data_IF_594542667388
#
_entry.id   IF_594542667388
#
_cell.length_a   1.000
_cell.length_b   1.000
_cell.length_c   1.000
_cell.angle_alpha   90.00
_cell.angle_beta   90.00
_cell.angle_gamma   90.00
#
_symmetry.space_group_name_H-M   'P 1'
#
loop_
_entity.id
_entity.type
_entity.pdbx_description
1 polymer ?
#
# COMPACT_ATOMS: atom_id res chain seq x y z
N UNK A 1 4.59 1.55 25.81
CA UNK A 1 6.13 1.15 26.28
C UNK A 1 6.12 -0.75 27.02
N UNK A 2 6.33 -1.34 26.20
CA UNK A 2 7.28 -1.32 24.70
C UNK A 2 7.09 -2.56 23.40
N UNK A 3 6.79 -2.46 22.59
CA UNK A 3 7.35 -3.68 21.29
C UNK A 3 8.14 -3.15 20.15
N UNK A 4 8.86 -1.72 20.00
CA UNK A 4 9.53 -1.13 19.08
C UNK A 4 11.17 -1.69 19.68
N UNK A 5 10.96 -2.99 19.45
CA UNK A 5 12.68 -3.29 19.52
C UNK A 5 12.90 -3.56 17.79
N UNK A 6 13.50 -2.60 17.20
CA UNK A 6 14.28 -2.69 16.63
C UNK A 6 14.95 -4.22 16.20
N UNK A 7 14.64 -4.59 15.32
CA UNK A 7 15.02 -6.01 15.13
C UNK A 7 16.60 -5.84 14.33
N UNK A 8 17.38 -5.71 14.87
CA UNK A 8 18.64 -5.49 14.71
C UNK A 8 19.71 -6.68 14.27
N UNK A 9 18.90 -7.12 13.47
CA UNK A 9 19.72 -8.27 12.42
C UNK A 9 19.48 -8.07 10.59
N UNK A 10 19.50 -6.85 10.16
CA UNK A 10 19.72 -6.10 8.57
C UNK A 10 18.76 -6.92 8.28
N UNK A 11 17.06 -7.07 8.80
CA UNK A 11 16.15 -7.75 8.59
C UNK A 11 15.01 -6.93 7.70
N UNK A 12 14.34 -7.11 6.72
CA UNK A 12 13.30 -6.10 6.16
C UNK A 12 12.91 -6.77 7.14
N UNK A 13 11.32 -5.81 7.47
CA UNK A 13 10.04 -6.13 8.50
C UNK A 13 8.98 -6.44 6.99
N UNK A 14 8.35 -7.12 7.67
CA UNK A 14 7.27 -8.22 6.89
C UNK A 14 6.62 -7.04 5.76
N UNK A 15 6.50 -5.93 6.18
CA UNK A 15 5.74 -5.04 5.38
C UNK A 15 5.83 -4.56 4.35
N UNK A 16 7.50 -4.78 4.42
CA UNK A 16 8.46 -4.24 3.32
C UNK A 16 8.70 -4.93 2.17
N UNK A 17 8.79 -6.58 2.57
CA UNK A 17 8.55 -7.70 2.36
C UNK A 17 7.35 -7.86 1.44
N UNK A 18 6.60 -7.83 1.80
CA UNK A 18 5.24 -7.75 1.27
C UNK A 18 5.28 -7.29 -0.14
N UNK A 19 5.48 -5.79 0.14
CA UNK A 19 5.36 -4.74 -0.78
C UNK A 19 6.19 -4.94 -1.89
N UNK A 20 7.44 -5.53 -1.83
CA UNK A 20 8.73 -5.78 -2.48
C UNK A 20 8.36 -7.43 -3.70
N UNK A 21 7.85 -7.68 -2.79
CA UNK A 21 7.47 -9.16 -3.39
C UNK A 21 6.19 -9.19 -4.21
N UNK A 22 5.34 -8.52 -4.16
CA UNK A 22 4.00 -8.36 -4.98
C UNK A 22 4.47 -7.26 -5.80
N UNK A 23 5.17 -6.41 -6.11
CA UNK A 23 5.41 -5.26 -6.80
C UNK A 23 5.39 -5.97 -8.26
N UNK A 24 6.08 -6.79 -8.58
CA UNK A 24 5.81 -7.64 -10.05
C UNK A 24 4.26 -7.95 -10.55
N UNK A 25 3.53 -7.65 -9.95
CA UNK A 25 1.90 -8.18 -10.27
C UNK A 25 1.52 -6.61 -11.20
N UNK A 26 2.30 -5.44 -10.61
CA UNK A 26 1.95 -4.11 -11.37
C UNK A 26 0.06 -3.30 -10.80
N UNK A 27 -0.04 -3.95 -9.90
CA UNK A 27 -0.91 -3.55 -9.31
C UNK A 27 -1.17 -2.14 -8.15
N UNK A 28 0.09 -1.40 -8.01
CA UNK A 28 0.17 -0.26 -7.20
C UNK A 28 1.15 -0.86 -5.88
N UNK A 29 1.30 -0.11 -5.12
CA UNK A 29 1.94 -0.36 -3.76
C UNK A 29 1.05 -1.23 -2.75
N UNK A 30 1.59 -2.28 -2.52
CA UNK A 30 0.99 -3.36 -1.69
C UNK A 30 0.47 -2.69 -0.29
N UNK A 31 -0.57 -2.74 0.28
CA UNK A 31 -0.66 -2.19 1.40
C UNK A 31 -0.93 -3.65 2.30
N UNK A 32 0.48 -3.78 3.63
CA UNK A 32 0.13 -4.49 4.77
C UNK A 32 -1.00 -4.28 5.58
N UNK A 33 -1.58 -3.78 5.71
CA UNK A 33 -2.42 -3.03 6.66
C UNK A 33 -3.64 -2.33 5.64
N UNK A 34 -4.68 -3.34 4.76
CA UNK A 34 -6.01 -3.00 4.54
C UNK A 34 -6.61 -2.39 5.00
N UNK A 35 -6.49 -2.38 6.40
CA UNK A 35 -7.84 -2.34 6.90
C UNK A 35 -8.31 -0.90 7.39
N UNK A 36 -9.64 -0.76 7.20
CA UNK A 36 -10.50 0.65 7.32
C UNK A 36 -10.31 0.88 8.77
N UNK A 37 -9.68 2.06 8.98
CA UNK A 37 -9.96 2.48 10.48
C UNK A 37 -11.13 3.66 10.85
N UNK A 38 -11.40 3.03 11.63
CA UNK A 38 -13.04 3.89 11.96
C UNK A 38 -12.88 5.09 12.62
N UNK A 39 -11.87 5.60 12.44
CA UNK A 39 -11.56 7.11 13.05
C UNK A 39 -11.48 7.97 11.99
N UNK A 40 -10.96 6.96 10.92
CA UNK A 40 -10.24 8.28 9.83
C UNK A 40 -10.93 7.81 8.44
N UNK A 41 -11.42 6.82 8.67
CA UNK A 41 -12.49 6.31 7.20
C UNK A 41 -11.55 5.57 5.97
N UNK A 42 -12.60 4.73 5.28
CA UNK A 42 -11.62 4.18 4.21
C UNK A 42 -10.90 4.82 3.32
N UNK A 43 -9.64 3.93 2.80
CA UNK A 43 -8.54 5.10 1.50
C UNK A 43 -9.54 5.62 0.49
N UNK A 44 -9.14 6.79 0.21
CA UNK A 44 -10.27 7.12 -1.21
C UNK A 44 -9.43 7.95 -2.16
N UNK A 45 -9.68 7.89 -3.30
CA UNK A 45 -8.98 8.61 -4.15
C UNK A 45 -8.73 10.07 -4.13
N UNK A 46 -7.94 10.97 -4.06
CA UNK A 46 -7.70 12.06 -3.22
C UNK A 46 -7.44 12.30 -2.03
N UNK A 47 -6.84 11.43 -1.25
CA UNK A 47 -6.31 11.32 0.09
C UNK A 47 -5.16 11.88 -0.23
N UNK A 48 -4.56 12.71 0.36
CA UNK A 48 -3.05 12.95 0.93
C UNK A 48 -2.57 12.47 2.33
N UNK A 49 -1.81 11.73 2.19
CA UNK A 49 -1.42 11.44 3.80
C UNK A 49 -0.05 11.15 3.49
N UNK A 50 0.51 10.10 4.08
CA UNK A 50 1.79 9.32 4.15
C UNK A 50 1.88 7.79 4.25
N UNK A 51 2.60 6.78 3.75
CA UNK A 51 2.43 5.81 3.83
C UNK A 51 3.51 5.20 5.66
N UNK A 52 3.36 4.76 6.31
CA UNK A 52 3.93 3.96 7.38
C UNK A 52 3.87 2.70 8.03
N UNK A 53 5.09 1.77 7.95
CA UNK A 53 4.84 0.08 8.20
C UNK A 53 3.67 0.06 7.44
N UNK A 54 3.63 -0.43 6.39
CA UNK A 54 2.92 -0.63 5.27
C UNK A 54 0.76 -0.44 5.32
N UNK A 55 1.14 0.44 6.12
CA UNK A 55 -0.14 0.78 5.91
C UNK A 55 -0.47 2.80 5.56
N UNK A 56 -1.50 3.20 5.05
CA UNK A 56 -1.62 4.48 4.48
C UNK A 56 -2.41 5.03 5.15
N UNK A 57 -2.17 6.22 5.91
CA UNK A 57 -2.50 7.09 6.96
C UNK A 57 -2.74 8.69 6.41
N UNK A 58 -4.02 8.66 6.12
CA UNK A 58 -4.84 9.92 5.30
C UNK A 58 -4.31 11.39 6.55
N UNK A 59 -4.77 12.41 6.04
CA UNK A 59 -4.86 13.89 6.77
C UNK A 59 -5.92 14.43 6.39
N UNK A 60 -6.29 14.38 4.96
CA UNK A 60 -6.98 15.26 4.49
C UNK A 60 -7.33 14.25 2.88
N UNK A 61 -8.59 15.00 2.28
CA UNK A 61 -8.85 14.28 1.00
C UNK A 61 -9.02 15.93 0.52
N UNK A 62 -8.10 15.75 -0.69
CA UNK A 62 -8.84 17.16 -1.78
C UNK A 62 -9.29 17.14 -2.63
N UNK A 63 -10.00 16.41 -2.60
CA UNK A 63 -11.30 16.55 -3.61
C UNK A 63 -13.10 16.73 -2.79
N UNK A 64 -12.74 16.62 -1.63
CA UNK A 64 -13.65 16.92 -0.83
C UNK A 64 -13.39 18.55 -0.67
N UNK A 65 -14.62 19.11 -0.08
CA UNK A 65 -14.66 20.70 0.27
C UNK A 65 -14.44 21.14 1.70
N UNK A 66 -14.17 21.72 2.24
CA UNK A 66 -14.06 21.81 3.39
C UNK A 66 -15.72 22.04 4.24
N UNK A 67 -16.50 21.80 3.73
CA UNK A 67 -17.50 21.80 4.19
C UNK A 67 -18.14 19.92 4.13
N UNK A 68 -17.76 19.34 3.86
CA UNK A 68 -17.22 17.99 3.91
C UNK A 68 -16.72 17.14 5.09
N UNK A 69 -16.93 15.91 5.39
CA UNK A 69 -16.39 15.95 6.55
C UNK A 69 -15.07 15.07 5.70
N UNK A 70 -14.01 16.00 6.61
CA UNK A 70 -12.35 15.43 6.34
C UNK A 70 -12.33 13.92 7.41
N UNK A 71 -10.89 13.48 7.04
CA UNK A 71 -10.40 12.44 7.74
C UNK A 71 -9.48 12.88 9.23
N UNK A 72 -8.92 14.52 9.52
CA UNK A 72 -8.80 14.67 10.77
C UNK A 72 -9.26 15.62 10.72
N UNK A 73 -10.75 15.99 10.14
CA UNK A 73 -11.36 17.36 10.10
C UNK A 73 -10.95 18.50 9.69
N UNK A 74 -9.80 18.55 9.22
CA UNK A 74 -9.24 19.64 8.82
C UNK A 74 -8.51 19.79 7.63
N UNK A 75 -8.51 20.71 6.72
CA UNK A 75 -7.72 20.91 5.63
C UNK A 75 -6.42 22.00 5.66
N UNK A 76 -5.72 21.99 4.42
CA UNK A 76 -4.75 23.08 4.69
C UNK A 76 -5.39 24.59 4.45
N UNK A 77 -4.65 25.54 4.49
CA UNK A 77 -4.89 26.71 4.18
C UNK A 77 -4.97 26.93 2.61
N UNK A 78 -5.81 27.64 2.84
CA UNK A 78 -6.66 28.35 1.26
C UNK A 78 -6.77 27.19 0.23
N UNK A 79 -7.10 25.85 1.03
CA UNK A 79 -7.76 24.76 0.42
C UNK A 79 -8.63 24.65 -1.09
N UNK A 80 -7.99 24.62 -2.08
CA UNK A 80 -9.06 24.20 -3.42
C UNK A 80 -9.17 22.75 -3.74
N UNK A 81 -10.39 22.80 -3.58
CA UNK A 81 -10.46 21.09 -3.96
C UNK A 81 -10.34 20.80 -5.67
N UNK A 82 -9.57 19.61 -6.05
CA UNK A 82 -9.39 19.81 -7.27
C UNK A 82 -10.18 18.98 -8.12
N UNK A 83 -10.51 19.73 -9.07
CA UNK A 83 -11.78 19.91 -10.50
C UNK A 83 -11.36 18.47 -11.04
N UNK A 84 -12.42 18.16 -11.10
CA UNK A 84 -12.77 16.65 -11.44
C UNK A 84 -13.46 16.66 -13.02
N UNK A 85 -14.06 17.79 -12.96
CA UNK A 85 -14.75 18.05 -14.57
C UNK A 85 -13.86 17.98 -15.80
N UNK A 86 -12.82 18.10 -15.89
CA UNK A 86 -11.86 17.57 -16.89
C UNK A 86 -10.46 16.66 -16.85
N UNK A 87 -11.37 15.59 -16.04
CA UNK A 87 -10.27 14.53 -15.22
C UNK A 87 -11.27 13.31 -15.64
N UNK A 88 -10.19 12.07 -16.23
CA UNK A 88 -10.92 11.13 -16.71
C UNK A 88 -10.60 9.91 -15.50
N UNK A 89 -11.74 9.64 -14.92
CA UNK A 89 -11.49 8.52 -13.72
C UNK A 89 -12.13 7.02 -14.21
N UNK A 90 -11.27 6.10 -14.26
CA UNK A 90 -11.67 4.56 -14.63
C UNK A 90 -12.35 4.48 -13.05
N UNK A 91 -13.74 3.77 -13.72
CA UNK A 91 -14.70 3.64 -12.50
C UNK A 91 -14.26 2.08 -12.29
N UNK A 92 -14.72 1.73 -10.78
CA UNK A 92 -15.42 0.30 -10.56
C UNK A 92 -14.98 -0.79 -11.59
N UNK A 93 -13.67 -1.18 -11.81
CA UNK A 93 -12.90 -2.27 -12.67
C UNK A 93 -12.68 -3.31 -11.99
N UNK A 94 -13.13 -5.16 -12.02
CA UNK A 94 -12.86 -6.11 -11.59
C UNK A 94 -11.34 -6.24 -11.92
N UNK A 95 -10.31 -6.19 -11.31
CA UNK A 95 -8.54 -6.21 -11.74
C UNK A 95 -8.29 -7.32 -11.25
N UNK A 96 -8.58 -8.27 -10.05
CA UNK A 96 -8.27 -9.53 -9.78
C UNK A 96 -8.87 -10.12 -9.40
N UNK A 97 -9.48 -11.48 -10.90
CA UNK A 97 -10.41 -12.01 -10.43
C UNK A 97 -9.79 -13.69 -9.96
N UNK A 98 -8.64 -13.54 -9.85
CA UNK A 98 -8.00 -14.88 -8.58
C UNK A 98 -8.10 -14.66 -7.14
N UNK A 99 -8.11 -15.63 -6.52
CA UNK A 99 -8.00 -15.80 -4.88
C UNK A 99 -6.62 -15.36 -4.71
N UNK A 100 -5.45 -15.90 -5.06
CA UNK A 100 -3.93 -15.75 -4.64
C UNK A 100 -3.42 -15.08 -5.51
N UNK A 101 -2.72 -13.84 -5.07
CA UNK A 101 -1.41 -13.30 -5.33
C UNK A 101 -0.61 -13.68 -4.75
N UNK A 102 0.74 -14.19 -5.43
CA UNK A 102 2.59 -14.56 -4.89
C UNK A 102 3.28 -13.57 -5.09
N UNK A 103 4.76 -14.21 -4.29
CA UNK A 103 5.48 -13.07 -4.38
C UNK A 103 6.12 -13.79 -5.38
N UNK A 104 7.13 -12.65 -6.53
CA UNK A 104 7.86 -13.38 -7.57
C UNK A 104 8.55 -14.41 -6.99
N UNK A 105 9.00 -14.47 -6.16
CA UNK A 105 9.79 -16.11 -5.06
C UNK A 105 9.37 -17.21 -5.22
N UNK A 106 8.28 -16.65 -5.24
CA UNK A 106 6.78 -18.46 -5.21
C UNK A 106 6.89 -18.84 -6.22
N UNK A 107 7.53 -20.62 -6.19
CA UNK A 107 6.95 -21.51 -7.43
C UNK A 107 6.26 -22.17 -7.84
N UNK A 108 5.59 -22.53 -8.46
CA UNK A 108 4.94 -24.24 -8.73
C UNK A 108 3.56 -24.03 -7.39
N UNK A 109 2.31 -23.53 -7.44
CA UNK A 109 1.12 -22.72 -7.24
C UNK A 109 0.32 -23.84 -7.30
N UNK A 110 0.02 -25.15 -6.55
CA UNK A 110 -1.11 -25.91 -6.73
C UNK A 110 -2.56 -25.41 -5.87
N UNK A 111 -3.44 -24.97 -6.24
CA UNK A 111 -4.59 -25.03 -5.94
C UNK A 111 -5.22 -26.07 -5.70
N UNK A 112 -5.93 -26.56 -4.58
CA UNK A 112 -6.74 -27.29 -4.10
C UNK A 112 -8.00 -26.54 -3.22
N UNK A 113 -9.22 -26.88 -3.66
CA UNK A 113 -10.47 -26.33 -2.44
C UNK A 113 -10.85 -27.39 -1.52
N UNK A 114 -10.83 -26.85 -0.41
CA UNK A 114 -11.44 -27.38 0.53
C UNK A 114 -12.65 -27.65 0.94
N UNK A 115 -13.75 -28.08 0.66
CA UNK A 115 -14.92 -28.37 1.57
C UNK A 115 -15.30 -28.38 2.70
N UNK A 116 -14.98 -27.77 3.31
CA UNK A 116 -15.18 -27.76 5.36
C UNK A 116 -16.53 -28.17 5.28
N UNK A 117 -17.28 -29.30 5.13
CA UNK A 117 -18.55 -29.62 5.95
C UNK A 117 -17.79 -30.32 7.01
N UNK A 118 -18.86 -29.59 8.37
CA UNK A 118 -18.64 -29.59 9.42
C UNK A 118 -18.56 -31.05 10.10
N UNK A 119 -17.38 -31.62 10.33
CA UNK A 119 -17.14 -33.31 10.69
C UNK A 119 -15.65 -33.51 9.79
N UNK A 120 -14.61 -34.19 10.83
CA UNK A 120 -14.00 -35.28 10.39
C UNK A 120 -12.46 -34.13 10.32
N UNK A 121 -11.71 -34.13 11.14
CA UNK A 121 -10.09 -34.13 11.16
C UNK A 121 -9.84 -35.15 10.27
N UNK A 122 -8.70 -34.91 9.06
CA UNK A 122 -7.98 -35.94 8.25
C UNK A 122 -6.34 -35.42 7.95
N UNK A 123 -5.62 -36.07 8.39
CA UNK A 123 -4.41 -36.03 8.12
C UNK A 123 -3.86 -35.99 7.18
N UNK A 124 -2.39 -35.88 6.86
CA UNK A 124 -2.05 -35.46 5.30
C UNK A 124 -1.62 -36.27 4.59
N UNK A 125 -1.73 -36.97 3.04
CA UNK A 125 -1.04 -37.57 2.02
C UNK A 125 -1.14 -37.27 0.68
N UNK A 126 -0.15 -37.43 0.08
CA UNK A 126 0.28 -36.93 -1.24
C UNK A 126 -0.62 -37.51 -2.89
N UNK A 127 -0.35 -36.72 -3.42
CA UNK A 127 -1.00 -36.05 -4.80
C UNK A 127 -2.18 -37.31 -5.92
N UNK A 128 -2.27 -36.05 -6.59
CA UNK A 128 -2.63 -36.75 -7.85
C UNK A 128 -4.67 -37.65 -7.56
N UNK A 129 -5.92 -36.88 -7.60
CA UNK A 129 -7.10 -36.83 -8.21
C UNK A 129 -8.13 -35.86 -8.36
N UNK A 130 -8.20 -35.51 -9.49
CA UNK A 130 -9.57 -34.01 -9.47
C UNK A 130 -10.91 -35.05 -9.28
N UNK A 131 -11.37 -34.59 -7.68
CA UNK A 131 -12.24 -35.43 -7.16
C UNK A 131 -13.91 -34.80 -7.15
N UNK A 132 -14.31 -35.47 -8.54
CA UNK A 132 -15.82 -34.46 -9.17
C UNK A 132 -16.88 -34.96 -7.47
N UNK A 133 -16.99 -34.25 -6.68
CA UNK A 133 -18.62 -34.55 -5.85
C UNK A 133 -19.62 -34.01 -5.94
N UNK A 134 -20.17 -36.00 -7.01
CA UNK A 134 -21.59 -36.06 -6.80
C UNK A 134 -21.97 -36.81 -6.02
N UNK A 135 -22.37 -36.90 -5.02
CA UNK A 135 -23.16 -37.60 -4.04
C UNK A 135 -24.52 -37.32 -3.06
N UNK A 136 -25.73 -36.81 -3.74
CA UNK A 136 -26.15 -36.38 -2.81
C UNK A 136 -27.12 -37.28 -1.88
N UNK A 137 -27.29 -37.20 -0.50
CA UNK A 137 -28.54 -38.47 0.29
C UNK A 137 -29.23 -36.90 1.43
N UNK A 138 -30.16 -37.35 1.19
CA UNK A 138 -31.36 -36.37 1.78
C UNK A 138 -31.92 -36.77 3.17
N UNK A 139 -31.35 -35.65 4.25
CA UNK A 139 -31.55 -35.48 5.67
C UNK A 139 -31.49 -34.08 5.90
N UNK A 140 -32.55 -33.35 6.44
CA UNK A 140 -32.44 -31.86 6.78
C UNK A 140 -31.54 -31.41 8.38
N UNK A 141 -30.57 -30.81 7.01
CA UNK A 141 -29.53 -30.23 8.08
C UNK A 141 -29.50 -28.75 7.55
N UNK A 142 -29.72 -27.92 8.64
CA UNK A 142 -29.60 -26.27 7.92
C UNK A 142 -28.86 -25.96 7.05
N UNK A 143 -29.30 -25.36 6.35
CA UNK A 143 -28.04 -24.89 4.92
C UNK A 143 -26.64 -24.00 5.74
N UNK A 144 -25.80 -24.70 6.15
CA UNK A 144 -24.92 -23.96 6.11
C UNK A 144 -24.14 -23.58 4.42
N UNK A 145 -23.83 -23.06 4.43
CA UNK A 145 -23.05 -22.11 3.15
C UNK A 145 -21.75 -23.31 3.34
N UNK A 146 -21.66 -24.16 1.79
CA UNK A 146 -20.15 -24.61 2.23
C UNK A 146 -19.24 -23.52 2.34
N UNK A 147 -18.16 -23.90 3.39
CA UNK A 147 -16.93 -23.00 3.81
C UNK A 147 -15.96 -23.07 2.79
N UNK A 148 -16.04 -22.44 1.83
CA UNK A 148 -14.88 -22.12 0.85
C UNK A 148 -13.61 -22.16 1.66
N UNK A 149 -12.94 -23.24 1.88
CA UNK A 149 -11.58 -23.03 2.31
C UNK A 149 -10.58 -22.83 0.85
N UNK A 150 -9.55 -21.95 0.97
CA UNK A 150 -8.35 -22.35 0.15
C UNK A 150 -7.25 -22.91 0.44
N UNK A 151 -6.89 -23.91 -0.38
CA UNK A 151 -5.21 -24.80 0.14
C UNK A 151 -4.44 -24.13 -0.86
N UNK A 152 -3.17 -23.96 -0.60
CA UNK A 152 -2.20 -24.28 -1.76
C UNK A 152 -1.13 -24.34 -1.57
N UNK A 153 -0.22 -25.26 -2.44
CA UNK A 153 0.67 -25.69 -2.26
C UNK A 153 1.90 -24.80 -2.76
N UNK A 154 3.33 -24.58 -2.39
CA UNK A 154 4.08 -23.58 -3.25
C UNK A 154 5.72 -24.30 -3.01
N UNK A 155 6.64 -24.14 -3.88
CA UNK A 155 7.92 -23.98 -3.23
C UNK A 155 8.37 -22.96 -3.63
N UNK A 156 9.73 -22.59 -2.35
CA UNK A 156 10.09 -21.44 -2.45
C UNK A 156 11.36 -21.12 -2.96
N UNK A 157 11.75 -20.06 -4.27
CA UNK A 157 12.89 -19.85 -4.98
C UNK A 157 13.85 -18.90 -4.29
N UNK A 158 13.84 -18.09 -3.20
CA UNK A 158 14.68 -17.47 -2.76
C UNK A 158 13.89 -17.50 -1.00
N UNK A 159 14.64 -17.39 -0.13
CA UNK A 159 14.56 -17.44 1.23
C UNK A 159 13.79 -15.93 1.99
N UNK A 160 12.61 -15.52 0.71
CA UNK A 160 11.89 -14.65 1.64
C UNK A 160 10.62 -14.90 0.65
N UNK A 161 8.86 -14.52 0.82
CA UNK A 161 8.07 -14.74 0.01
C UNK A 161 7.16 -14.25 0.59
N UNK A 162 6.15 -14.04 -0.03
CA UNK A 162 4.38 -13.28 0.35
C UNK A 162 3.61 -13.73 -0.62
N UNK A 163 2.50 -13.83 0.00
CA UNK A 163 0.91 -13.58 0.23
C UNK A 163 -0.42 -12.85 0.02
N UNK A 164 -0.71 -12.60 -1.31
CA UNK A 164 -2.27 -11.96 -0.66
C UNK A 164 -3.13 -13.41 -1.00
N UNK A 165 -4.13 -13.30 -0.43
CA UNK A 165 -5.60 -14.10 -0.36
C UNK A 165 -6.76 -13.40 -0.31
N UNK A 166 -7.44 -13.15 -1.49
CA UNK A 166 -9.14 -12.55 -0.98
C UNK A 166 -9.62 -13.41 -1.41
N UNK A 167 -10.89 -12.56 -0.97
CA UNK A 167 -12.45 -12.69 -1.55
C UNK A 167 -12.27 -11.98 -3.08
N UNK A 168 -12.48 -12.83 -4.15
CA UNK A 168 -12.54 -11.80 -5.70
C UNK A 168 -13.87 -11.52 -5.81
N UNK A 169 -13.93 -10.70 -6.46
CA UNK A 169 -13.00 -9.92 -7.27
C UNK A 169 -12.32 -8.45 -6.48
N UNK A 170 -11.18 -8.34 -6.67
CA UNK A 170 -10.69 -6.83 -6.38
C UNK A 170 -11.46 -5.73 -7.62
N UNK A 171 -11.53 -4.96 -6.74
CA UNK A 171 -11.90 -3.64 -7.33
C UNK A 171 -11.39 -2.47 -7.61
N UNK A 172 -10.94 -2.01 -8.65
CA UNK A 172 -9.94 -0.72 -8.66
C UNK A 172 -10.59 0.62 -9.22
N UNK A 173 -10.41 1.60 -8.43
CA UNK A 173 -11.09 2.79 -9.38
C UNK A 173 -9.37 3.61 -9.31
N UNK A 174 -9.33 4.50 -10.50
CA UNK A 174 -7.82 5.40 -10.36
C UNK A 174 -8.41 6.47 -11.74
N UNK A 175 -7.54 8.02 -10.91
CA UNK A 175 -7.32 8.81 -11.94
C UNK A 175 -6.38 8.70 -12.92
N UNK A 176 -6.61 8.54 -14.58
CA UNK A 176 -5.82 8.12 -15.58
C UNK A 176 -5.57 10.12 -16.07
N UNK A 177 -5.78 10.66 -15.70
CA UNK A 177 -5.47 11.98 -15.93
C UNK A 177 -3.79 12.70 -15.16
N UNK A 178 -2.82 12.24 -15.55
CA UNK A 178 -1.61 12.28 -14.81
C UNK A 178 -1.45 13.72 -14.72
N UNK A 179 -1.02 14.36 -15.76
CA UNK A 179 -1.37 15.98 -16.09
C UNK A 179 -1.55 16.70 -15.32
N UNK A 180 -3.26 16.31 -14.75
CA UNK A 180 -3.78 17.52 -13.98
C UNK A 180 -3.46 17.38 -12.24
N UNK A 181 -3.53 15.84 -11.70
CA UNK A 181 -2.66 15.46 -10.85
C UNK A 181 -1.35 16.24 -10.37
N UNK A 182 -0.62 16.10 -11.26
CA UNK A 182 0.92 16.58 -10.94
C UNK A 182 1.04 17.65 -11.26
N UNK A 183 0.15 18.86 -11.90
CA UNK A 183 -0.24 20.08 -11.90
C UNK A 183 -0.58 20.55 -10.74
N UNK A 184 -1.61 20.22 -9.91
CA UNK A 184 -2.44 19.80 -8.69
C UNK A 184 -1.96 20.10 -7.54
N UNK A 185 -1.13 19.00 -7.55
CA UNK A 185 -0.22 18.65 -6.55
C UNK A 185 1.11 19.87 -6.44
N UNK A 186 1.83 20.51 -7.61
CA UNK A 186 2.85 21.20 -7.60
C UNK A 186 2.31 22.43 -7.18
N UNK A 187 0.81 23.21 -7.21
CA UNK A 187 0.51 24.18 -6.51
C UNK A 187 0.09 24.17 -5.45
N UNK A 188 -0.41 23.10 -4.80
CA UNK A 188 -0.64 22.64 -3.51
C UNK A 188 0.34 22.17 -2.42
N UNK A 189 1.27 21.73 -2.79
CA UNK A 189 1.63 21.08 -2.20
C UNK A 189 2.41 21.56 -0.73
N UNK A 190 3.10 22.94 -1.27
CA UNK A 190 3.96 23.78 -0.07
C UNK A 190 2.49 23.60 1.51
N UNK A 191 1.38 23.82 1.03
CA UNK A 191 0.58 23.79 2.13
C UNK A 191 0.34 22.60 2.83
N UNK A 192 0.22 21.59 1.86
CA UNK A 192 0.30 20.37 2.38
C UNK A 192 1.03 19.58 3.30
N UNK A 193 2.62 19.95 2.56
CA UNK A 193 3.91 20.17 3.59
C UNK A 193 3.45 20.60 4.98
N UNK A 194 2.98 21.75 5.13
CA UNK A 194 2.46 22.62 6.36
C UNK A 194 2.00 22.16 7.38
N UNK A 195 0.69 21.87 6.32
CA UNK A 195 -0.09 20.88 7.22
C UNK A 195 0.10 19.62 8.09
N UNK A 196 1.03 18.88 7.39
CA UNK A 196 1.88 18.01 7.35
C UNK A 196 2.63 18.33 9.04
N UNK A 197 3.35 18.64 8.67
CA UNK A 197 4.98 19.43 9.29
C UNK A 197 4.61 20.11 10.41
N UNK A 198 3.57 21.28 10.45
CA UNK A 198 3.59 22.43 11.67
C UNK A 198 2.52 22.66 12.15
N UNK A 199 1.34 21.75 11.69
CA UNK A 199 0.27 21.51 12.07
C UNK A 199 -0.07 20.46 12.94
N UNK A 200 0.53 18.87 12.68
CA UNK A 200 0.62 17.69 13.03
C UNK A 200 2.05 17.52 13.45
N UNK A 201 3.39 18.32 13.39
CA UNK A 201 4.31 17.70 14.18
C UNK A 201 4.64 16.51 13.21
N UNK A 202 4.55 16.19 12.12
CA UNK A 202 4.96 15.16 11.38
C UNK A 202 6.57 14.41 11.16
N UNK A 203 7.07 15.92 10.88
CA UNK A 203 8.61 16.07 10.07
C UNK A 203 8.55 15.51 9.04
N UNK A 204 8.16 15.19 8.40
CA UNK A 204 7.75 14.46 7.35
C UNK A 204 8.49 15.23 6.04
N UNK A 205 9.54 14.20 5.00
CA UNK A 205 9.82 14.77 3.86
C UNK A 205 8.80 15.08 2.73
N UNK A 206 9.27 15.75 1.70
CA UNK A 206 8.51 16.08 0.87
C UNK A 206 8.14 14.71 0.10
N UNK A 207 8.76 14.14 -0.33
CA UNK A 207 8.96 12.39 -1.10
C UNK A 207 8.06 11.46 0.14
N UNK A 208 7.69 11.73 1.00
CA UNK A 208 6.76 11.09 2.54
C UNK A 208 5.71 11.30 2.10
N UNK A 209 5.12 12.43 1.51
CA UNK A 209 3.76 12.74 1.62
C UNK A 209 3.32 12.36 -0.11
N UNK A 210 2.17 11.60 0.41
CA UNK A 210 1.63 10.64 -1.25
C UNK A 210 0.18 11.61 -1.09
N UNK A 211 -0.01 11.60 -2.44
CA UNK A 211 -1.40 11.80 -2.98
C UNK A 211 -2.11 10.74 -3.61
N UNK A 212 -3.38 10.27 -3.11
CA UNK A 212 -4.03 8.82 -3.63
C UNK A 212 -4.53 8.98 -5.17
N UNK A 213 -3.67 8.53 -5.89
CA UNK A 213 -4.79 8.65 -7.15
C UNK A 213 -5.67 7.43 -7.86
N UNK A 214 -4.75 6.31 -7.06
CA UNK A 214 -6.45 5.31 -7.28
C UNK A 214 -6.23 4.13 -6.35
N UNK A 215 -7.31 3.37 -6.24
CA UNK A 215 -7.46 2.16 -4.78
C UNK A 215 -7.90 0.92 -5.81
N UNK A 216 -7.50 -0.12 -5.26
CA UNK A 216 -7.93 -1.52 -5.28
C UNK A 216 -8.38 -2.29 -4.02
N UNK A 217 -9.73 -2.56 -4.24
CA UNK A 217 -10.58 -2.91 -2.63
C UNK A 217 -10.72 -4.24 -3.19
N UNK A 218 -10.43 -5.17 -1.49
CA UNK A 218 -11.78 -6.49 -1.80
C UNK A 218 -12.36 -6.18 -0.66
N UNK A 219 -13.30 -7.19 -0.18
CA UNK A 219 -14.47 -7.51 0.86
C UNK A 219 -13.66 -8.31 2.22
N UNK A 220 -12.60 -9.23 1.97
CA UNK A 220 -11.80 -10.51 2.42
C UNK A 220 -10.47 -10.35 1.90
N UNK A 221 -9.75 -10.27 3.13
CA UNK A 221 -8.39 -10.17 2.01
C UNK A 221 -7.52 -11.13 3.70
N UNK A 222 -6.24 -12.12 3.52
CA UNK A 222 -5.35 -12.50 4.26
C UNK A 222 -3.92 -12.48 3.72
N UNK A 223 -3.28 -11.58 4.54
CA UNK A 223 -1.68 -11.38 4.22
C UNK A 223 -0.40 -12.00 4.53
N UNK A 224 0.12 -12.56 3.84
CA UNK A 224 1.26 -12.79 4.57
C UNK A 224 2.77 -12.72 3.84
N UNK A 225 4.14 -12.42 4.63
CA UNK A 225 4.90 -12.29 4.20
C UNK A 225 6.12 -12.83 5.30
N UNK A 226 6.79 -13.50 4.74
CA UNK A 226 8.06 -14.14 5.43
C UNK A 226 9.59 -13.99 4.82
N UNK A 227 10.72 -14.24 5.39
CA UNK A 227 11.65 -14.47 5.71
C UNK A 227 12.40 -15.66 6.34
N UNK A 228 13.31 -16.11 5.64
CA UNK A 228 14.19 -16.90 6.64
C UNK A 228 15.25 -18.02 5.60
N UNK A 229 16.00 -19.25 6.15
CA UNK A 229 16.39 -20.21 5.50
C UNK A 229 15.22 -20.84 4.81
N UNK A 230 14.51 -20.31 3.62
CA UNK A 230 13.37 -21.24 2.64
C UNK A 230 13.68 -21.64 1.40
N UNK A 231 15.26 -21.01 0.99
CA UNK A 231 15.44 -21.10 -0.58
C UNK A 231 15.08 -22.91 -1.07
N UNK A 232 14.11 -23.30 -2.30
CA UNK A 232 14.35 -24.74 -2.33
C UNK A 232 13.07 -25.37 -1.51
N UNK A 233 12.60 -24.63 -0.32
CA UNK A 233 11.77 -25.39 0.95
C UNK A 233 10.29 -25.57 0.21
N UNK A 234 9.43 -26.56 0.18
CA UNK A 234 8.17 -26.57 0.07
C UNK A 234 7.27 -25.75 0.74
N UNK A 235 6.11 -25.77 0.44
CA UNK A 235 5.31 -25.14 1.54
C UNK A 235 3.99 -25.45 1.62
N UNK A 236 2.83 -24.73 2.13
CA UNK A 236 1.83 -24.94 2.26
C UNK A 236 0.74 -23.53 2.58
N UNK A 237 -0.20 -22.52 1.95
CA UNK A 237 -0.73 -21.85 2.55
C UNK A 237 -2.25 -22.10 2.65
N UNK A 238 -3.36 -21.86 3.78
CA UNK A 238 -5.25 -22.58 3.80
C UNK A 238 -5.43 -20.99 4.57
N UNK A 239 -6.02 -20.61 3.79
CA UNK A 239 -6.83 -19.79 4.00
C UNK A 239 -8.75 -20.22 4.33
N UNK A 240 -9.55 -19.59 5.11
CA UNK A 240 -11.24 -19.99 5.47
C UNK A 240 -11.53 -18.52 5.56
N UNK A 241 -12.39 -18.59 4.58
CA UNK A 241 -13.38 -17.10 4.47
C UNK A 241 -14.63 -17.26 5.10
N UNK A 242 -14.87 -18.72 5.23
CA UNK A 242 -16.59 -18.68 5.08
C UNK A 242 -16.32 -18.99 6.67
N UNK A 243 -15.73 -19.13 7.55
CA UNK A 243 -16.00 -19.41 9.20
C UNK A 243 -16.70 -18.22 9.88
N UNK A 244 -17.23 -18.56 10.59
CA UNK A 244 -18.26 -17.62 11.77
C UNK A 244 -17.66 -16.67 12.30
N UNK A 245 -15.82 -17.40 12.63
CA UNK A 245 -15.36 -17.20 13.85
C UNK A 245 -14.75 -16.07 12.98
N UNK A 246 -14.16 -15.36 12.33
CA UNK A 246 -13.49 -14.81 11.29
C UNK A 246 -12.73 -15.45 10.19
N UNK A 247 -11.63 -15.09 9.74
CA UNK A 247 -10.70 -15.73 8.77
C UNK A 247 -9.72 -16.00 9.11
N UNK A 248 -9.26 -17.55 9.21
CA UNK A 248 -8.20 -17.98 9.22
C UNK A 248 -7.23 -18.41 8.59
N UNK A 249 -6.05 -18.01 8.62
CA UNK A 249 -5.12 -18.53 7.60
C UNK A 249 -4.02 -19.19 8.38
N UNK A 250 -3.60 -19.99 7.81
CA UNK A 250 -2.38 -20.83 8.14
C UNK A 250 -1.25 -20.64 7.27
N UNK A 251 0.26 -21.05 7.39
CA UNK A 251 1.47 -20.98 6.54
C UNK A 251 2.11 -21.90 7.08
N UNK A 252 2.78 -22.89 6.35
CA UNK A 252 3.44 -23.67 7.01
C UNK A 252 4.95 -24.05 5.84
N UNK A 253 5.56 -23.95 5.83
CA UNK A 253 7.29 -24.18 5.00
C UNK A 253 8.16 -25.49 5.87
N UNK A 254 8.36 -26.58 4.93
CA UNK A 254 9.35 -27.67 5.77
C UNK A 254 8.09 -28.05 6.78
N UNK A 255 7.25 -28.06 6.87
CA UNK A 255 6.11 -28.79 7.50
C UNK A 255 6.40 -27.79 9.24
N UNK A 256 6.79 -26.78 9.20
CA UNK A 256 6.81 -25.79 10.40
C UNK A 256 5.99 -24.88 9.92
N UNK A 257 5.17 -24.37 11.10
CA UNK A 257 4.08 -23.47 11.38
C UNK A 257 4.84 -21.96 11.11
N UNK A 258 4.68 -21.08 10.68
CA UNK A 258 4.78 -19.87 10.11
C UNK A 258 4.25 -19.02 11.82
N UNK A 259 5.51 -18.32 12.91
CA UNK A 259 4.82 -17.29 13.73
C UNK A 259 3.66 -16.47 13.15
N UNK A 260 2.94 -16.16 13.53
CA UNK A 260 1.41 -15.24 13.51
C UNK A 260 1.76 -13.69 13.10
N UNK A 261 2.98 -13.33 13.64
CA UNK A 261 3.65 -12.21 13.25
C UNK A 261 3.62 -12.02 11.64
N UNK A 262 4.13 -13.36 11.19
CA UNK A 262 4.12 -13.16 9.64
C UNK A 262 2.93 -13.07 8.71
N UNK A 263 1.65 -12.93 9.28
CA UNK A 263 0.67 -13.03 8.29
C UNK A 263 -0.49 -11.97 9.56
N UNK A 264 -1.58 -11.64 8.92
CA UNK A 264 -2.38 -10.67 9.03
C UNK A 264 -4.26 -10.99 8.07
N UNK A 265 -4.78 -11.06 8.60
CA UNK A 265 -6.45 -11.48 8.18
C UNK A 265 -7.64 -10.02 9.04
N UNK A 266 -8.02 -9.86 7.53
CA UNK A 266 -9.54 -8.77 7.66
C UNK A 266 -10.41 -9.03 6.84
N UNK A 267 -11.93 -8.30 7.20
CA UNK A 267 -11.95 -7.35 7.93
C UNK A 267 -11.77 -8.21 9.52
N UNK A 268 -11.98 -7.29 10.75
CA UNK A 268 -12.05 -8.52 12.06
C UNK A 268 -13.48 -7.58 11.75
N UNK A 269 -14.26 -8.69 11.68
CA UNK A 269 -15.89 -8.58 12.38
C UNK A 269 -15.95 -7.38 13.58
N UNK A 270 -16.49 -6.77 13.40
CA UNK A 270 -17.21 -6.61 14.80
C UNK A 270 -18.22 -7.52 15.01
N UNK A 271 -18.41 -7.59 16.39
CA UNK A 271 -19.42 -8.60 16.69
C UNK A 271 -20.84 -7.89 16.26
N UNK A 272 -21.43 -8.11 15.75
CA UNK A 272 -23.19 -7.67 15.51
C UNK A 272 -23.25 -7.24 16.46
N UNK A 273 -23.63 -6.37 17.29
CA UNK A 273 -24.28 -6.09 18.39
C UNK A 273 -25.55 -6.32 18.08
N UNK A 274 -25.98 -7.28 18.15
CA UNK A 274 -27.55 -7.98 18.19
C UNK A 274 -28.71 -6.61 18.64
N UNK A 275 -29.26 -6.46 17.64
CA UNK A 275 -30.14 -5.38 18.56
C UNK A 275 -30.97 -5.60 19.05
N UNK A 276 -30.91 -5.45 20.58
CA UNK A 276 -31.77 -5.72 21.48
C UNK A 276 -33.59 -5.34 20.92
N UNK A 277 -34.40 -6.37 20.53
CA UNK A 277 -34.88 -6.49 20.08
C UNK A 277 -36.83 -5.87 20.50
N UNK A 278 -37.09 -4.83 20.45
CA UNK A 278 -38.43 -4.35 20.67
C UNK A 278 -39.50 -5.47 20.35
N UNK A 279 -40.04 -6.54 21.62
CA UNK A 279 -41.07 -7.26 21.21
C UNK A 279 -41.80 -6.56 19.89
N UNK A 280 -41.70 -7.27 18.75
CA UNK A 280 -42.79 -6.86 17.38
C UNK A 280 -42.97 -8.60 16.79
N UNK A 281 -43.80 -9.22 16.73
CA UNK A 281 -43.64 -10.43 16.07
C UNK A 281 -43.75 -10.29 14.39
N UNK A 282 -43.30 -10.29 13.84
CA UNK A 282 -43.03 -9.66 12.28
C UNK A 282 -41.61 -10.07 11.99
N UNK A 283 -41.40 -10.93 10.90
CA UNK A 283 -39.91 -11.59 10.68
C UNK A 283 -39.32 -10.85 9.23
N UNK A 284 -38.94 -9.59 9.76
CA UNK A 284 -38.10 -9.01 8.75
C UNK A 284 -36.68 -9.48 8.15
N UNK A 285 -37.23 -10.00 6.97
CA UNK A 285 -35.92 -10.65 5.84
C UNK A 285 -35.37 -9.81 5.68
N UNK A 286 -34.55 -9.15 6.65
CA UNK A 286 -33.02 -8.22 6.44
C UNK A 286 -32.50 -9.49 5.17
N UNK A 287 -31.83 -8.83 4.49
CA UNK A 287 -31.37 -8.76 3.27
C UNK A 287 -29.70 -9.29 3.91
N UNK A 288 -29.12 -10.28 3.74
CA UNK A 288 -27.81 -10.51 4.72
C UNK A 288 -26.69 -9.75 4.02
N UNK A 289 -26.20 -8.74 5.15
CA UNK A 289 -25.23 -7.59 4.99
C UNK A 289 -24.34 -7.52 3.80
N UNK A 290 -24.77 -6.41 2.93
CA UNK A 290 -23.93 -6.34 1.49
C UNK A 290 -22.59 -6.80 1.91
N UNK A 291 -22.09 -7.66 1.33
CA UNK A 291 -20.10 -7.46 1.27
C UNK A 291 -19.80 -6.29 0.58
N UNK A 292 -18.92 -5.19 1.30
CA UNK A 292 -18.63 -3.78 1.11
C UNK A 292 -17.08 -4.41 0.41
N UNK A 293 -16.99 -3.42 -0.52
CA UNK A 293 -15.42 -3.17 -0.88
C UNK A 293 -14.53 -2.75 -0.46
N UNK A 294 -14.57 -2.34 1.13
CA UNK A 294 -13.72 -1.40 1.34
C UNK A 294 -12.28 -1.46 2.07
N UNK A 295 -11.86 -2.66 1.94
CA UNK A 295 -10.39 -2.70 2.13
C UNK A 295 -9.45 -3.06 1.12
N UNK A 296 -8.52 -1.95 1.66
CA UNK A 296 -7.34 -1.29 0.53
C UNK A 296 -5.94 -2.45 0.39
N UNK A 297 -6.37 -3.01 -0.65
CA UNK A 297 -5.27 -3.88 -0.83
C UNK A 297 -3.78 -3.21 -1.66
N UNK A 298 -4.19 -2.13 -2.44
CA UNK A 298 -3.22 -1.81 -3.45
C UNK A 298 -3.45 -0.52 -3.36
N UNK A 299 -2.69 0.54 -3.50
CA UNK A 299 -2.42 1.88 -3.65
C UNK A 299 -1.81 2.43 -5.08
N UNK A 300 -2.49 3.35 -5.49
CA UNK A 300 -1.78 4.12 -6.97
C UNK A 300 -1.87 5.86 -6.27
N UNK A 301 -0.23 5.97 -6.26
CA UNK A 301 -0.12 7.29 -5.94
C UNK A 301 0.81 8.02 -6.47
N UNK A 302 1.30 9.36 -5.99
CA UNK A 302 2.29 10.05 -6.25
C UNK A 302 2.52 10.38 -5.38
N UNK A 303 3.90 11.24 -5.37
CA UNK A 303 4.87 11.88 -4.72
C UNK A 303 5.49 12.95 -5.40
N UNK A 304 6.24 13.78 -4.43
CA UNK A 304 6.91 15.22 -4.86
C UNK A 304 8.39 15.31 -4.31
N UNK A 305 9.17 15.40 -4.79
CA UNK A 305 10.58 15.72 -4.39
C UNK A 305 10.84 17.04 -5.03
N UNK A 306 11.34 18.03 -3.75
CA UNK A 306 11.53 19.18 -4.03
C UNK A 306 13.28 19.15 -4.76
N UNK A 307 13.65 20.26 -5.74
CA UNK A 307 15.34 20.11 -6.00
C UNK A 307 15.48 21.74 -5.66
N UNK A 308 16.80 20.71 -4.29
CA UNK A 308 17.40 21.50 -3.55
C UNK A 308 18.76 21.98 -4.34
N UNK A 309 18.27 23.03 -5.04
CA UNK A 309 20.03 23.98 -5.17
C UNK A 309 19.77 24.45 -6.85
N UNK A 310 18.69 24.47 -7.54
CA UNK A 310 18.57 25.47 -8.82
C UNK A 310 18.31 26.73 -8.26
N UNK A 311 19.67 27.56 -8.44
CA UNK A 311 19.57 28.89 -8.75
C UNK A 311 19.36 29.22 -10.23
N UNK A 312 18.43 29.54 -10.86
CA UNK A 312 18.43 29.50 -12.41
C UNK A 312 19.77 30.46 -12.72
N UNK A 313 20.39 29.68 -13.44
CA UNK A 313 21.00 30.73 -14.19
C UNK A 313 20.17 30.79 -15.53
N UNK A 314 19.93 32.46 -15.71
CA UNK A 314 19.18 32.45 -16.95
C UNK A 314 19.84 31.78 -18.16
N UNK A 315 19.16 30.81 -18.96
CA UNK A 315 19.59 30.16 -20.29
C UNK A 315 19.92 31.09 -21.16
N UNK A 316 20.90 31.39 -21.19
CA UNK A 316 21.86 32.67 -22.22
C UNK A 316 21.97 32.16 -23.56
N UNK A 317 21.20 31.77 -24.29
CA UNK A 317 21.07 31.26 -25.53
C UNK A 317 22.45 32.17 -26.46
N UNK A 318 23.82 31.62 -26.24
CA UNK A 318 25.07 32.06 -27.05
C UNK A 318 24.92 31.98 -28.54
N UNK A 319 23.89 32.49 -28.94
CA UNK A 319 23.56 32.66 -30.74
C UNK A 319 23.59 34.38 -30.67
N UNK A 320 25.25 34.62 -30.33
CA UNK A 320 25.83 35.59 -30.78
C UNK A 320 26.53 35.85 -32.26
N UNK A 321 26.45 36.72 -33.28
CA UNK A 321 26.82 36.71 -34.38
C UNK A 321 28.48 37.38 -34.02
N UNK A 322 29.16 36.48 -34.52
CA UNK A 322 30.66 36.63 -34.42
C UNK A 322 31.27 38.38 -34.65
N UNK A 323 31.89 38.61 -34.11
CA UNK A 323 32.93 39.35 -33.67
C UNK A 323 34.23 39.55 -32.65
N UNK A 324 35.08 39.44 -33.62
CA UNK A 324 36.81 39.01 -32.81
C UNK A 324 36.82 40.13 -31.81
N UNK A 325 37.96 40.14 -30.61
CA UNK A 325 38.23 40.53 -29.63
C UNK A 325 39.20 41.91 -30.17
N UNK A 326 39.51 43.44 -29.72
CA UNK A 326 40.29 44.04 -29.50
C UNK A 326 40.64 44.19 -27.94
N UNK A 327 42.08 43.52 -26.88
CA UNK A 327 42.75 44.67 -26.23
C UNK A 327 41.93 45.45 -25.25
N UNK A 328 42.55 44.29 -23.58
CA UNK A 328 43.68 44.54 -22.36
C UNK A 328 43.21 45.93 -21.80
N UNK A 329 42.93 45.83 -20.60
CA UNK A 329 43.05 46.87 -19.38
C UNK A 329 41.86 47.75 -18.80
N UNK A 330 41.84 47.80 -17.36
CA UNK A 330 42.38 47.69 -16.02
C UNK A 330 41.46 47.79 -15.30
N UNK A 331 42.07 46.89 -13.78
CA UNK A 331 41.72 47.87 -12.55
C UNK A 331 40.31 47.82 -12.16
N UNK A 332 40.64 46.84 -10.47
CA UNK A 332 39.45 47.42 -9.94
C UNK A 332 39.17 46.02 -8.84
N UNK A 333 39.76 46.20 -7.45
CA UNK A 333 39.80 45.09 -6.45
C UNK A 333 38.42 45.48 -5.81
N UNK A 334 37.93 44.40 -5.36
CA UNK A 334 36.86 44.75 -4.45
C UNK A 334 36.54 43.40 -3.25
N UNK A 335 37.56 43.25 -1.94
CA UNK A 335 37.35 42.38 -1.12
C UNK A 335 36.24 42.26 -0.19
N UNK A 336 35.14 41.47 -0.75
CA UNK A 336 34.04 41.41 0.36
C UNK A 336 34.17 39.58 1.00
N UNK A 337 34.66 39.16 2.13
CA UNK A 337 34.13 38.22 3.36
C UNK A 337 32.94 38.75 4.11
N UNK A 338 32.21 38.18 3.80
CA UNK A 338 31.72 37.11 5.66
C UNK A 338 30.96 35.93 5.24
N UNK A 339 31.25 34.97 6.63
CA UNK A 339 31.60 35.07 7.43
C UNK A 339 31.30 33.48 8.00
N UNK A 340 31.97 32.60 8.81
CA UNK A 340 31.48 31.74 9.35
C UNK A 340 30.60 31.60 9.84
N UNK A 341 29.37 30.69 9.76
CA UNK A 341 28.53 30.93 11.05
C UNK A 341 27.24 28.98 10.97
N UNK A 342 28.07 28.86 12.09
CA UNK A 342 27.44 27.88 12.84
C UNK A 342 26.99 26.35 12.06
N UNK A 343 27.95 25.69 11.86
CA UNK A 343 27.00 24.55 11.28
C UNK A 343 26.73 23.38 12.51
N UNK A 344 25.05 23.59 13.15
CA UNK A 344 24.92 22.81 13.39
C UNK A 344 25.36 21.24 13.25
N UNK A 345 25.41 20.78 14.09
CA UNK A 345 26.18 19.17 14.55
C UNK A 345 24.60 18.15 14.20
N UNK A 346 24.11 17.97 12.93
CA UNK A 346 23.30 17.23 12.92
C UNK A 346 23.36 15.30 13.61
N UNK A 347 22.76 14.87 14.45
CA UNK A 347 23.02 13.64 15.11
C UNK A 347 23.44 12.70 14.00
N UNK A 348 24.25 12.11 13.55
CA UNK A 348 24.76 10.95 12.37
C UNK A 348 23.44 9.93 12.87
N UNK A 349 22.56 9.96 12.81
CA UNK A 349 21.36 8.54 13.09
C UNK A 349 22.09 7.32 11.46
N UNK A 350 22.45 6.77 11.82
CA UNK A 350 22.69 5.28 11.10
C UNK A 350 22.14 5.04 10.24
N UNK A 351 22.64 5.44 8.90
CA UNK A 351 21.52 5.83 7.60
C UNK A 351 21.45 4.36 6.84
N UNK A 352 21.95 3.06 7.78
CA UNK A 352 22.10 1.80 6.77
C UNK A 352 21.11 0.54 7.46
N UNK A 353 20.19 0.82 8.23
CA UNK A 353 19.17 0.16 8.44
C UNK A 353 18.21 0.23 7.54
N UNK A 354 18.54 -1.10 6.65
CA UNK A 354 17.49 -1.32 5.35
C UNK A 354 16.02 -0.18 5.41
N UNK A 355 16.50 0.94 4.40
CA UNK A 355 15.53 1.64 3.95
C UNK A 355 14.36 0.69 3.26
N UNK A 356 13.06 1.39 3.75
CA UNK A 356 11.85 0.61 2.95
C UNK A 356 11.78 0.37 2.33
N UNK A 357 10.93 -0.34 1.29
CA UNK A 357 11.07 -0.39 0.14
C UNK A 357 10.17 0.65 -0.39
N UNK A 358 10.42 1.16 -1.50
CA UNK A 358 10.23 2.75 -2.33
C UNK A 358 10.61 3.25 -3.47
N UNK A 359 9.80 2.21 -4.73
CA UNK A 359 10.14 2.34 -5.54
C UNK A 359 10.23 3.51 -6.04
N UNK A 360 9.16 4.52 -6.09
CA UNK A 360 9.12 6.00 -6.29
C UNK A 360 9.90 6.94 -5.99
N UNK A 361 10.52 6.29 -5.13
CA UNK A 361 11.53 7.39 -4.20
C UNK A 361 13.01 6.91 -5.19
N UNK A 362 13.42 5.57 -5.25
CA UNK A 362 14.79 5.38 -6.04
C UNK A 362 14.45 6.15 -7.73
N UNK A 363 13.23 6.18 -8.05
CA UNK A 363 12.99 7.06 -9.68
C UNK A 363 13.07 8.71 -9.34
N UNK A 364 12.42 8.93 -8.28
CA UNK A 364 12.45 10.27 -8.06
C UNK A 364 14.54 11.18 -7.92
N UNK A 365 15.16 10.22 -7.17
CA UNK A 365 16.70 10.13 -6.95
C UNK A 365 17.28 10.29 -8.25
N UNK A 366 16.87 9.04 -9.13
CA UNK A 366 17.30 8.78 -10.12
C UNK A 366 17.39 9.76 -11.60
N UNK A 367 15.73 10.75 -11.64
CA UNK A 367 15.75 11.94 -12.20
C UNK A 367 16.57 13.03 -11.61
N UNK A 368 16.75 12.95 -10.05
CA UNK A 368 17.19 14.53 -9.89
C UNK A 368 19.38 14.43 -10.65
N UNK A 369 19.44 13.15 -10.37
CA UNK A 369 20.98 12.41 -10.66
C UNK A 369 21.31 12.84 -11.67
N UNK A 370 20.70 12.39 -13.03
CA UNK A 370 20.66 12.40 -14.31
C UNK A 370 20.63 13.72 -14.66
N UNK A 371 20.21 14.68 -14.46
CA UNK A 371 19.75 15.80 -14.66
C UNK A 371 20.32 16.82 -14.36
N UNK A 372 21.60 15.99 -13.65
CA UNK A 372 22.56 17.18 -13.14
C UNK A 372 23.68 16.61 -13.48
N UNK A 373 23.96 15.71 -14.20
CA UNK A 373 24.99 15.20 -14.47
C UNK A 373 24.62 15.80 -16.62
N UNK A 374 23.53 15.94 -16.97
CA UNK A 374 23.26 16.33 -18.38
C UNK A 374 23.64 18.22 -18.54
N UNK A 375 24.46 18.50 -17.07
CA UNK A 375 24.46 20.01 -17.50
C UNK A 375 25.99 20.16 -17.05
N UNK A 376 26.68 19.73 -17.38
CA UNK A 376 28.23 19.25 -17.15
C UNK A 376 29.08 19.57 -18.66
#
# INVERSE_FOLDING_TARGET
MADTFLQANGRLPAWSIYAQQLFHHRHGYSLWMPEYDPCLGEVKIGDVGWINEGGFYPLFNSLKSMEEPQPRGVVPEGHEPMNLANVIVSDDRKTITQPLLCGGSIKQVKASATLAANGFVGFPWPFSESVSANGFHSGLVAPCSPSAGAHFGFECSTDAGAFLLLAPPAVSKQIQSKKHIADYMRKNFPQWSELANSHFGLGLKDEEIVFVSGTTKTSKWAVAAFHGEYRRKEGSITADFGSLMGIEISVSISDEMLPSSYYRTGPAREPALSPLLPDTNEPVLSAPPQERCDQCIFLHYYKMKRRLGWKSTPMQAAGGPHELPPSSRDGGDDVLCPSYDDAEETPIFDEDLGKPFDPVNDILDYILEVRDTDTL
#
